data_IF_778627018388
#
_entry.id   IF_778627018388
#
_cell.length_a   1.000
_cell.length_b   1.000
_cell.length_c   1.000
_cell.angle_alpha   90.00
_cell.angle_beta   90.00
_cell.angle_gamma   90.00
#
_symmetry.space_group_name_H-M   'P 1'
#
loop_
_entity.id
_entity.type
_entity.pdbx_description
1 polymer ?
#
# COMPACT_ATOMS: atom_id res chain seq x y z
N UNK A 1 9.92 -53.93 -45.35
CA UNK A 1 9.60 -53.24 -44.20
C UNK A 1 9.69 -51.77 -43.93
N UNK A 2 9.22 -50.95 -43.95
CA UNK A 2 8.93 -49.35 -44.02
C UNK A 2 8.26 -48.84 -42.27
N UNK A 3 9.63 -48.91 -41.75
CA UNK A 3 9.47 -48.19 -40.66
C UNK A 3 9.26 -46.65 -40.08
N UNK A 4 7.97 -45.87 -40.76
CA UNK A 4 7.62 -44.94 -40.06
C UNK A 4 8.37 -44.48 -38.85
N UNK A 5 8.98 -43.59 -38.73
CA UNK A 5 9.31 -42.82 -37.37
C UNK A 5 8.50 -41.53 -37.60
N UNK A 6 7.03 -40.88 -36.69
CA UNK A 6 6.44 -39.85 -36.43
C UNK A 6 6.90 -39.67 -34.96
N UNK A 7 7.94 -38.39 -35.25
CA UNK A 7 8.39 -37.37 -33.74
C UNK A 7 6.97 -36.55 -34.09
N UNK A 8 6.50 -36.81 -32.99
CA UNK A 8 5.40 -36.03 -32.45
C UNK A 8 5.76 -35.11 -31.47
N UNK A 9 6.45 -33.78 -31.54
CA UNK A 9 6.94 -32.64 -30.92
C UNK A 9 5.63 -31.92 -30.30
N UNK A 10 5.04 -32.51 -28.57
CA UNK A 10 4.65 -31.58 -28.03
C UNK A 10 4.65 -30.59 -27.14
N UNK A 11 4.60 -28.75 -27.99
CA UNK A 11 5.00 -27.98 -27.40
C UNK A 11 4.36 -27.57 -26.11
N UNK A 12 4.77 -28.05 -25.21
CA UNK A 12 4.42 -27.24 -23.69
C UNK A 12 4.46 -25.79 -23.52
N UNK A 13 3.34 -25.25 -23.70
CA UNK A 13 3.00 -23.74 -23.16
C UNK A 13 3.26 -23.84 -21.67
N UNK A 14 4.59 -23.65 -21.13
CA UNK A 14 4.24 -23.04 -19.78
C UNK A 14 3.78 -21.28 -20.01
N UNK A 15 2.51 -21.19 -19.68
CA UNK A 15 1.75 -20.04 -19.30
C UNK A 15 2.58 -19.97 -17.71
N UNK A 16 3.40 -19.09 -17.48
CA UNK A 16 3.87 -18.62 -16.25
C UNK A 16 2.87 -17.82 -15.63
N UNK A 17 1.51 -18.13 -15.22
CA UNK A 17 0.45 -17.22 -14.63
C UNK A 17 1.30 -16.72 -13.33
N UNK A 18 2.06 -15.85 -13.31
CA UNK A 18 2.86 -15.16 -11.84
C UNK A 18 1.14 -14.78 -11.19
N UNK A 19 1.74 -15.80 -10.16
CA UNK A 19 0.15 -15.45 -9.14
C UNK A 19 0.81 -13.88 -8.16
N UNK A 20 0.04 -12.72 -8.50
CA UNK A 20 0.05 -11.54 -7.83
C UNK A 20 0.51 -12.54 -6.42
N UNK A 21 1.42 -12.15 -5.91
CA UNK A 21 2.14 -12.06 -4.46
C UNK A 21 1.48 -10.70 -3.86
N UNK A 22 0.19 -10.57 -3.50
CA UNK A 22 -0.14 -9.60 -1.96
C UNK A 22 0.41 -9.85 -0.68
N UNK A 23 0.88 -9.01 -0.11
CA UNK A 23 1.59 -9.09 1.16
C UNK A 23 0.41 -8.06 2.08
N UNK A 24 0.28 -8.62 3.12
CA UNK A 24 -0.36 -7.53 4.26
C UNK A 24 0.96 -7.35 5.16
N UNK A 25 0.68 -5.63 5.25
CA UNK A 25 1.77 -4.71 5.88
C UNK A 25 1.05 -4.51 7.72
N UNK A 26 1.26 -4.78 8.38
CA UNK A 26 0.47 -4.22 9.78
C UNK A 26 0.84 -2.83 10.37
N UNK A 27 0.41 -1.78 10.69
CA UNK A 27 0.91 -0.31 11.09
C UNK A 27 1.95 -1.33 12.08
N UNK A 28 2.75 0.15 12.33
CA UNK A 28 3.84 -0.29 13.95
C UNK A 28 3.25 0.81 14.71
N UNK A 29 2.37 1.87 14.36
CA UNK A 29 1.74 2.91 15.34
C UNK A 29 0.56 3.81 14.34
N UNK A 30 -0.67 3.36 15.37
CA UNK A 30 -1.80 4.47 14.66
C UNK A 30 -2.44 5.63 15.99
N UNK A 31 -2.00 6.69 15.47
CA UNK A 31 -2.56 7.86 16.89
C UNK A 31 -3.46 9.00 15.68
N UNK A 32 -4.01 9.22 17.03
CA UNK A 32 -5.05 10.68 16.24
C UNK A 32 -3.99 11.89 16.64
N UNK A 33 -4.44 13.05 16.27
CA UNK A 33 -4.23 14.10 16.76
C UNK A 33 -5.73 14.75 16.91
N UNK A 34 -5.85 15.37 18.07
CA UNK A 34 -6.75 16.32 18.36
C UNK A 34 -6.60 17.42 19.09
N UNK A 35 -7.21 18.72 18.62
CA UNK A 35 -6.97 20.11 19.51
C UNK A 35 -8.07 19.92 20.80
N UNK A 36 -8.78 18.81 20.81
CA UNK A 36 -9.74 18.88 22.35
C UNK A 36 -8.74 18.04 23.17
N UNK A 37 -7.60 17.78 22.71
CA UNK A 37 -6.17 17.38 23.85
C UNK A 37 -5.79 18.33 24.07
N UNK A 38 -5.15 18.80 25.14
CA UNK A 38 -4.31 20.21 25.74
C UNK A 38 -2.93 19.68 26.53
N UNK A 39 -2.19 20.72 25.89
CA UNK A 39 -0.51 20.95 26.51
C UNK A 39 0.08 20.24 25.61
N UNK A 40 1.08 18.99 25.73
CA UNK A 40 1.91 18.32 24.86
C UNK A 40 0.49 17.27 24.89
N UNK A 41 -0.55 16.85 25.15
CA UNK A 41 -0.97 15.41 24.82
C UNK A 41 -1.87 15.76 23.16
N UNK A 42 -1.46 16.42 22.59
CA UNK A 42 -1.92 16.31 21.25
C UNK A 42 -2.48 15.40 20.50
N UNK A 43 -1.28 14.92 20.76
CA UNK A 43 -1.04 13.05 20.03
C UNK A 43 -1.42 12.29 20.94
N UNK A 44 -2.24 11.07 20.37
CA UNK A 44 -2.45 9.77 21.88
C UNK A 44 -2.92 9.19 20.73
N UNK A 45 -2.84 7.68 21.00
CA UNK A 45 -2.98 6.62 20.70
C UNK A 45 -1.55 5.41 20.02
N UNK A 46 -0.56 5.78 20.57
CA UNK A 46 0.09 4.45 20.99
C UNK A 46 0.12 3.51 21.90
N UNK A 47 0.59 2.23 21.71
CA UNK A 47 0.31 0.60 22.34
C UNK A 47 -0.10 0.92 23.31
N UNK A 48 0.59 1.95 24.38
CA UNK A 48 0.00 1.81 25.61
C UNK A 48 -1.00 2.78 26.06
N UNK A 49 -2.21 2.82 24.98
CA UNK A 49 -3.11 3.95 25.13
C UNK A 49 -3.87 3.03 24.89
N UNK A 50 -4.99 3.03 25.86
CA UNK A 50 -6.50 2.57 25.74
C UNK A 50 -7.93 2.99 24.84
N UNK A 51 -7.34 3.46 24.06
CA UNK A 51 -7.64 4.10 23.07
C UNK A 51 -8.75 3.19 22.19
N UNK A 52 -9.79 2.46 21.99
CA UNK A 52 -10.23 1.75 21.02
C UNK A 52 -10.89 2.56 19.51
N UNK A 53 -11.22 3.76 19.84
CA UNK A 53 -11.04 4.56 18.52
C UNK A 53 -10.77 5.83 18.47
N UNK A 54 -10.04 5.83 17.00
CA UNK A 54 -9.57 6.90 16.39
C UNK A 54 -10.15 7.97 15.21
N UNK A 55 -10.29 9.40 15.56
CA UNK A 55 -11.21 10.17 14.71
C UNK A 55 -10.24 10.63 13.92
N UNK A 56 -11.51 10.94 12.57
CA UNK A 56 -10.78 12.03 11.10
C UNK A 56 -12.35 12.99 11.37
N UNK A 57 -11.97 14.24 11.26
CA UNK A 57 -13.25 15.39 11.68
C UNK A 57 -12.56 16.43 9.89
N UNK A 58 -13.73 17.37 10.20
CA UNK A 58 -13.53 17.74 8.73
C UNK A 58 -12.52 19.07 8.90
N UNK A 59 -12.05 20.14 8.53
CA UNK A 59 -11.09 21.50 8.93
C UNK A 59 -12.01 22.14 9.68
N UNK A 60 -12.00 22.43 10.90
CA UNK A 60 -11.99 23.54 11.89
C UNK A 60 -13.33 22.73 12.71
N UNK A 61 -13.53 21.63 12.39
CA UNK A 61 -14.68 21.03 13.56
C UNK A 61 -14.56 21.50 15.11
N UNK A 62 -15.85 21.69 15.59
CA UNK A 62 -16.35 22.40 16.51
C UNK A 62 -15.62 23.89 17.09
N UNK A 63 -15.32 24.70 15.98
CA UNK A 63 -14.60 25.72 16.32
C UNK A 63 -13.14 25.75 16.63
N UNK A 64 -12.27 24.37 16.38
CA UNK A 64 -11.48 23.92 16.38
C UNK A 64 -10.37 24.87 15.88
N UNK A 65 -9.65 25.09 15.81
CA UNK A 65 -8.21 25.09 14.40
C UNK A 65 -7.34 24.14 14.24
N UNK A 66 -7.16 23.84 12.85
CA UNK A 66 -7.32 22.20 12.46
C UNK A 66 -8.23 21.06 12.69
N UNK A 67 -8.10 19.97 11.94
CA UNK A 67 -8.89 19.04 11.91
C UNK A 67 -8.38 17.89 12.60
N UNK A 68 -9.08 16.81 13.77
CA UNK A 68 -8.45 15.72 13.93
C UNK A 68 -8.10 14.88 12.70
N UNK A 69 -6.72 14.34 12.84
CA UNK A 69 -6.25 13.71 11.78
C UNK A 69 -5.29 12.39 12.55
N UNK A 70 -5.84 11.12 11.91
CA UNK A 70 -5.07 10.43 11.99
C UNK A 70 -3.79 10.13 11.36
N UNK A 71 -2.46 9.51 12.27
CA UNK A 71 -1.66 9.24 11.48
C UNK A 71 -1.35 7.31 11.54
N UNK A 72 -1.12 6.74 10.60
CA UNK A 72 -0.70 5.24 10.76
C UNK A 72 0.75 5.75 9.99
N UNK A 73 1.57 4.68 10.76
CA UNK A 73 3.44 4.57 10.85
C UNK A 73 3.62 2.84 10.10
N UNK A 74 4.33 2.86 9.27
CA UNK A 74 5.07 1.38 8.69
C UNK A 74 6.22 1.14 8.81
N UNK A 75 7.03 0.08 9.35
CA UNK A 75 8.64 0.08 9.42
C UNK A 75 9.22 -0.21 7.75
N UNK A 76 9.75 0.62 7.62
CA UNK A 76 10.48 0.90 6.41
C UNK A 76 11.10 -0.27 6.15
N UNK A 77 11.55 -1.56 6.76
CA UNK A 77 11.69 -2.77 6.66
C UNK A 77 10.72 -3.91 6.18
N UNK A 78 9.58 -3.72 6.55
CA UNK A 78 8.68 -4.49 5.56
C UNK A 78 8.45 -4.05 4.03
N UNK A 79 8.79 -2.88 3.34
CA UNK A 79 8.92 -2.90 2.16
C UNK A 79 10.47 -3.11 1.29
N UNK A 80 11.17 -4.14 2.06
CA UNK A 80 12.65 -4.56 1.33
C UNK A 80 12.30 -5.39 0.49
N UNK A 81 11.22 -6.02 0.55
CA UNK A 81 10.68 -7.44 -0.25
C UNK A 81 10.07 -6.86 -1.78
N UNK A 82 9.23 -5.78 -2.27
CA UNK A 82 8.93 -4.62 -2.96
C UNK A 82 9.55 -4.08 -3.69
N UNK A 83 9.75 -3.76 -5.25
CA UNK A 83 10.01 -2.92 -6.24
C UNK A 83 9.11 -2.30 -6.94
N UNK A 84 9.38 -0.74 -6.78
CA UNK A 84 8.56 -0.36 -8.06
C UNK A 84 8.86 -0.10 -9.39
N UNK A 85 7.57 -0.07 -10.49
CA UNK A 85 6.10 0.26 -9.49
C UNK A 85 5.70 -1.61 -9.16
N UNK A 86 4.67 -0.80 -7.91
CA UNK A 86 3.99 -2.07 -7.81
C UNK A 86 2.98 -2.20 -8.66
N UNK A 87 1.93 -3.20 -8.14
CA UNK A 87 0.71 -3.63 -9.20
C UNK A 87 -0.12 -2.39 -8.64
N UNK A 88 -0.68 -2.65 -7.56
CA UNK A 88 -1.70 -2.15 -6.48
C UNK A 88 -1.31 -2.21 -4.87
N UNK A 89 -1.76 -0.89 -4.29
CA UNK A 89 -1.68 -1.16 -3.16
C UNK A 89 -2.53 -0.27 -2.06
N UNK A 90 -3.16 -0.95 -0.94
CA UNK A 90 -5.05 -0.34 -0.55
C UNK A 90 -4.44 -0.32 1.15
N UNK A 91 -4.79 0.57 1.38
CA UNK A 91 -4.80 0.81 2.83
C UNK A 91 -6.24 1.08 3.38
N UNK A 92 -6.45 -0.18 4.22
CA UNK A 92 -7.77 -0.73 4.79
C UNK A 92 -8.02 -0.49 6.54
N UNK A 93 -8.86 0.20 6.76
CA UNK A 93 -9.23 0.76 8.50
C UNK A 93 -10.85 0.55 8.52
N UNK A 94 -11.01 0.29 9.66
CA UNK A 94 -12.37 -0.04 9.96
C UNK A 94 -12.97 0.84 10.38
N UNK A 95 -14.33 1.31 9.88
CA UNK A 95 -15.32 2.56 9.90
C UNK A 95 -16.37 2.34 11.00
N UNK A 96 -16.09 3.12 12.34
CA UNK A 96 -17.12 2.65 13.62
C UNK A 96 -17.31 4.15 14.15
N UNK A 97 -18.77 4.01 14.62
CA UNK A 97 -18.94 5.31 15.58
C UNK A 97 -18.05 5.80 16.37
N UNK A 98 -17.91 7.22 16.15
CA UNK A 98 -16.90 7.99 16.34
C UNK A 98 -17.24 8.41 18.14
N UNK A 99 -18.64 8.27 18.24
CA UNK A 99 -18.93 8.89 19.40
C UNK A 99 -19.03 10.65 19.95
N UNK A 100 -18.60 11.25 18.95
CA UNK A 100 -18.77 12.87 18.99
C UNK A 100 -19.35 13.32 17.54
N UNK A 101 -20.30 14.10 17.99
CA UNK A 101 -21.48 15.16 17.21
C UNK A 101 -22.39 14.24 16.52
N UNK A 102 -21.22 13.72 15.15
CA UNK A 102 -22.22 13.16 13.74
C UNK A 102 -21.03 12.20 13.44
N UNK A 103 -21.82 10.65 13.05
CA UNK A 103 -20.58 10.03 11.99
C UNK A 103 -21.81 9.55 11.07
N UNK A 104 -20.75 9.51 10.19
CA UNK A 104 -20.80 9.27 8.74
C UNK A 104 -22.20 8.16 8.44
N UNK A 105 -22.90 8.74 7.80
CA UNK A 105 -23.75 7.62 7.29
C UNK A 105 -24.69 8.10 5.51
N UNK A 106 -25.59 6.78 5.01
CA UNK A 106 -26.18 7.47 3.91
C UNK A 106 -26.95 8.51 3.31
N UNK A 107 -27.10 9.31 4.22
CA UNK A 107 -27.95 10.85 4.85
C UNK A 107 -26.76 11.34 4.66
N UNK A 108 -25.57 11.68 5.40
CA UNK A 108 -24.41 12.47 6.03
C UNK A 108 -23.40 11.55 5.67
N UNK A 109 -22.63 12.10 3.86
CA UNK A 109 -21.63 10.93 3.70
C UNK A 109 -20.38 12.11 4.33
N UNK A 110 -19.21 10.98 4.34
CA UNK A 110 -18.22 11.97 4.91
C UNK A 110 -17.06 11.58 4.08
N UNK A 111 -15.97 12.38 2.89
CA UNK A 111 -15.17 11.81 2.35
C UNK A 111 -13.74 12.12 3.35
N UNK A 112 -12.87 10.57 3.21
CA UNK A 112 -12.01 10.76 4.40
C UNK A 112 -11.23 10.71 2.99
N UNK A 113 -9.55 11.26 3.01
CA UNK A 113 -8.31 11.23 2.03
C UNK A 113 -7.38 10.61 2.95
N UNK A 114 -6.25 9.43 2.21
CA UNK A 114 -5.02 8.93 3.16
C UNK A 114 -4.26 10.00 2.14
N UNK A 115 -3.04 10.57 3.11
CA UNK A 115 -1.88 11.63 2.37
C UNK A 115 -0.83 10.74 2.70
N UNK A 116 0.05 11.12 1.93
CA UNK A 116 1.68 10.98 2.42
C UNK A 116 2.00 12.23 3.56
N UNK A 117 3.03 11.92 3.96
CA UNK A 117 3.46 13.68 4.78
C UNK A 117 4.84 13.48 4.69
N UNK A 118 5.66 14.64 4.74
CA UNK A 118 6.59 15.01 4.87
C UNK A 118 7.77 14.84 5.81
N UNK A 119 7.55 14.99 6.74
CA UNK A 119 8.03 14.68 8.21
C UNK A 119 7.35 13.16 9.15
N UNK A 120 8.01 12.83 9.68
CA UNK A 120 7.74 11.38 10.30
C UNK A 120 6.76 12.25 12.15
N UNK A 121 5.13 12.02 11.54
CA UNK A 121 4.67 12.76 12.91
C UNK A 121 4.77 12.32 13.95
N UNK A 122 5.24 11.32 14.53
CA UNK A 122 5.47 10.67 15.88
C UNK A 122 6.75 11.16 16.21
N UNK A 123 7.40 11.62 16.02
CA UNK A 123 8.77 12.48 16.44
C UNK A 123 8.98 13.72 16.05
N UNK A 124 8.14 14.44 15.69
CA UNK A 124 7.94 16.16 14.64
C UNK A 124 6.92 16.58 15.33
N UNK A 125 6.06 15.87 15.74
CA UNK A 125 4.70 16.79 16.65
C UNK A 125 5.33 16.40 18.00
N UNK A 126 5.38 18.01 18.76
CA UNK A 126 5.50 18.01 20.15
C UNK A 126 4.39 17.40 21.29
N UNK A 127 4.64 15.90 21.48
CA UNK A 127 3.46 15.05 22.72
C UNK A 127 4.13 14.92 24.09
N UNK A 128 3.42 13.98 24.64
CA UNK A 128 3.87 13.10 26.11
C UNK A 128 4.83 12.35 25.37
N UNK A 129 4.96 11.19 24.51
CA UNK A 129 6.16 10.51 24.24
C UNK A 129 7.16 11.03 23.32
N UNK A 130 6.90 12.48 22.64
CA UNK A 130 8.01 12.91 21.99
C UNK A 130 7.91 14.40 22.68
N UNK A 131 8.25 14.43 23.56
CA UNK A 131 8.87 16.10 24.23
C UNK A 131 9.51 16.94 23.53
N UNK A 132 10.37 16.17 22.38
CA UNK A 132 11.48 16.93 21.87
C UNK A 132 10.67 17.44 20.80
N UNK A 133 9.66 17.11 19.98
CA UNK A 133 9.06 17.54 19.41
C UNK A 133 9.07 18.83 18.71
N UNK A 134 9.49 19.22 17.38
CA UNK A 134 9.46 20.78 17.31
C UNK A 134 8.39 21.66 16.85
N UNK A 135 7.07 20.81 16.30
CA UNK A 135 5.74 21.81 15.99
C UNK A 135 4.50 21.58 16.86
N UNK A 136 4.21 22.47 16.72
CA UNK A 136 2.28 21.88 17.12
C UNK A 136 1.86 20.63 16.31
N UNK A 137 0.90 20.70 16.69
CA UNK A 137 -0.07 19.13 15.84
C UNK A 137 -0.67 20.28 14.51
N UNK A 138 -0.99 21.44 14.81
CA UNK A 138 -1.82 22.16 13.79
C UNK A 138 -0.84 22.73 12.58
N UNK A 139 0.48 23.09 13.47
CA UNK A 139 1.49 23.48 12.03
C UNK A 139 1.80 21.88 11.21
N UNK A 140 1.58 20.83 11.97
CA UNK A 140 1.81 20.06 11.47
C UNK A 140 0.73 19.41 10.29
N UNK A 141 -0.27 19.99 10.62
CA UNK A 141 -1.54 19.61 9.90
C UNK A 141 -1.36 20.46 8.77
N UNK A 142 -0.72 21.80 8.82
CA UNK A 142 -0.94 23.06 7.77
C UNK A 142 -0.26 22.82 6.66
N UNK A 143 1.69 21.92 7.15
CA UNK A 143 2.81 22.70 6.55
C UNK A 143 3.42 20.81 6.03
N UNK A 144 3.07 19.79 6.86
CA UNK A 144 3.34 18.43 6.34
C UNK A 144 2.59 17.48 5.93
N UNK A 145 1.52 17.90 5.37
CA UNK A 145 0.41 16.49 4.95
C UNK A 145 0.74 17.11 3.57
N UNK A 146 0.46 16.04 2.86
CA UNK A 146 1.12 16.22 1.38
C UNK A 146 -0.78 16.11 0.22
N UNK A 147 -0.54 16.10 -0.48
CA UNK A 147 -1.78 16.23 -1.56
C UNK A 147 -2.51 14.85 -1.62
N UNK A 148 -3.79 14.43 -1.44
CA UNK A 148 -4.06 13.10 -1.59
C UNK A 148 -3.26 13.00 -3.37
N UNK A 149 -3.44 11.94 -3.70
CA UNK A 149 -3.30 11.06 -4.81
C UNK A 149 -4.82 11.18 -5.18
N UNK A 150 -5.65 10.91 -6.15
CA UNK A 150 -6.63 11.11 -6.67
C UNK A 150 -7.94 10.01 -6.15
N UNK A 151 -6.79 8.83 -5.78
CA UNK A 151 -7.46 7.47 -5.83
C UNK A 151 -7.66 7.25 -4.37
N UNK A 152 -6.88 7.94 -3.67
CA UNK A 152 -6.65 7.98 -1.92
C UNK A 152 -7.77 8.32 -1.08
N UNK A 153 -8.80 9.28 -2.23
CA UNK A 153 -10.17 9.45 -1.70
C UNK A 153 -11.38 8.45 -1.41
N UNK A 154 -11.85 8.61 -0.61
CA UNK A 154 -13.20 7.81 -0.41
C UNK A 154 -13.94 8.59 0.34
N UNK A 155 -15.62 8.32 -0.43
CA UNK A 155 -16.93 8.55 0.57
C UNK A 155 -17.19 7.24 1.69
N UNK A 156 -17.21 7.99 2.96
CA UNK A 156 -17.54 6.67 4.17
C UNK A 156 -19.38 7.06 4.28
N UNK A 157 -20.30 6.56 4.15
CA UNK A 157 -21.41 6.32 4.31
C UNK A 157 -21.94 5.53 4.67
N UNK A 158 -20.95 4.49 5.67
CA UNK A 158 -21.72 3.48 6.42
C UNK A 158 -20.47 3.21 7.48
N UNK A 159 -20.95 2.25 8.06
CA UNK A 159 -19.70 1.06 9.03
C UNK A 159 -18.84 0.00 8.38
N UNK A 160 -17.72 -0.51 8.59
CA UNK A 160 -17.19 -1.98 8.43
C UNK A 160 -15.49 -0.80 7.28
N UNK A 161 -15.06 -2.05 6.77
CA UNK A 161 -14.29 -2.25 5.96
C UNK A 161 -13.78 -0.93 5.03
N UNK A 162 -13.29 0.45 5.32
CA UNK A 162 -12.79 1.43 3.93
C UNK A 162 -11.48 1.13 3.61
N UNK A 163 -11.70 1.24 2.25
CA UNK A 163 -9.87 0.96 1.81
C UNK A 163 -9.54 2.46 0.78
N UNK A 164 -8.43 2.89 1.08
CA UNK A 164 -8.23 3.85 0.18
C UNK A 164 -6.91 3.29 -0.91
N UNK A 165 -6.81 3.91 -1.59
CA UNK A 165 -5.75 3.33 -3.08
C UNK A 165 -4.56 4.23 -2.62
N UNK A 166 -3.58 3.75 -2.40
CA UNK A 166 -2.63 4.49 -1.92
C UNK A 166 -1.37 3.88 -3.02
N UNK A 167 -1.80 3.12 -4.12
CA UNK A 167 -0.49 2.68 -4.84
C UNK A 167 0.30 3.85 -5.37
N UNK A 168 -0.05 5.07 -5.31
CA UNK A 168 0.49 6.46 -5.77
C UNK A 168 1.95 6.60 -4.84
N UNK A 169 1.74 6.49 -3.35
CA UNK A 169 2.34 6.90 -2.29
C UNK A 169 3.33 5.36 -1.97
N UNK A 170 2.49 4.82 -2.28
CA UNK A 170 3.60 2.71 -1.86
C UNK A 170 4.89 3.20 -2.98
N UNK A 171 4.45 3.64 -3.97
CA UNK A 171 5.34 4.02 -5.04
C UNK A 171 6.31 4.76 -4.93
N UNK A 172 5.88 5.97 -4.45
CA UNK A 172 7.03 6.99 -3.93
C UNK A 172 7.83 6.69 -2.90
N UNK A 173 7.64 5.92 -1.96
CA UNK A 173 7.95 5.16 -0.62
C UNK A 173 9.44 4.45 -1.47
N UNK A 174 9.14 3.18 -2.68
CA UNK A 174 10.01 2.38 -2.74
C UNK A 174 10.82 2.95 -3.71
N UNK A 175 10.75 4.39 -4.58
CA UNK A 175 11.37 4.70 -5.51
C UNK A 175 11.82 5.92 -4.42
N UNK A 176 12.10 6.60 -3.31
CA UNK A 176 12.72 7.30 -2.99
C UNK A 176 12.33 8.68 -2.71
N UNK A 177 11.18 8.79 -3.19
CA UNK A 177 10.55 10.16 -3.66
C UNK A 177 9.83 11.05 -2.44
N UNK A 178 9.39 9.78 -1.38
CA UNK A 178 9.27 9.99 0.00
C UNK A 178 9.91 9.03 0.72
N UNK A 179 10.48 9.70 2.00
CA UNK A 179 11.12 8.96 2.94
C UNK A 179 10.41 8.62 3.71
N UNK A 180 9.05 9.01 4.26
CA UNK A 180 8.31 8.72 5.22
C UNK A 180 7.14 7.91 5.15
N UNK A 181 7.63 7.00 6.10
CA UNK A 181 7.04 5.69 5.94
C UNK A 181 5.67 6.09 6.79
N UNK A 182 4.56 7.13 6.13
CA UNK A 182 3.49 7.25 7.49
C UNK A 182 2.37 7.83 6.54
N UNK A 183 0.97 7.66 6.94
CA UNK A 183 -0.17 7.85 6.11
C UNK A 183 -0.48 8.74 7.21
N UNK A 184 -1.11 10.01 6.56
CA UNK A 184 -2.19 11.01 7.65
C UNK A 184 -3.66 10.72 6.74
N UNK A 185 -4.92 10.58 7.43
CA UNK A 185 -5.50 10.34 7.50
C UNK A 185 -6.80 11.66 7.96
N UNK A 186 -7.26 12.30 6.98
CA UNK A 186 -7.58 13.86 6.78
C UNK A 186 -9.64 13.30 6.49
N UNK A 187 -10.38 14.93 6.83
CA UNK A 187 -11.88 15.03 6.42
C UNK A 187 -11.50 15.90 5.63
N UNK A 188 -10.07 16.65 4.58
CA UNK A 188 -10.10 17.91 4.12
C UNK A 188 -11.31 18.15 2.81
N UNK A 189 -11.33 17.31 2.26
CA UNK A 189 -12.37 17.45 1.13
C UNK A 189 -13.85 17.66 1.41
N UNK A 190 -14.49 17.95 2.56
CA UNK A 190 -15.62 17.85 2.95
C UNK A 190 -16.46 19.12 2.42
N UNK A 191 -17.76 19.43 1.85
CA UNK A 191 -17.87 20.47 1.03
C UNK A 191 -19.28 20.51 1.71
N UNK A 192 -19.65 19.45 2.67
CA UNK A 192 -20.86 19.99 3.30
C UNK A 192 -21.27 20.93 4.64
N UNK A 193 -20.52 21.46 4.65
CA UNK A 193 -20.39 23.00 5.45
C UNK A 193 -20.64 22.56 7.17
N UNK A 194 -20.53 21.52 7.71
CA UNK A 194 -20.86 20.83 8.74
C UNK A 194 -19.65 20.99 9.64
N UNK A 195 -19.81 20.67 11.30
CA UNK A 195 -18.43 19.85 11.95
C UNK A 195 -19.19 18.49 12.20
N UNK A 196 -18.18 17.87 11.25
CA UNK A 196 -18.27 16.34 11.27
C UNK A 196 -16.79 15.61 11.41
N UNK A 197 -17.07 14.46 12.78
CA UNK A 197 -16.13 13.89 13.17
C UNK A 197 -16.17 12.42 12.77
N UNK A 198 -15.77 11.37 12.42
CA UNK A 198 -15.89 9.71 12.22
C UNK A 198 -14.20 9.52 12.80
N UNK A 199 -15.20 7.95 12.68
CA UNK A 199 -14.48 7.01 14.18
C UNK A 199 -13.88 5.77 13.11
N UNK A 200 -12.53 5.48 13.54
CA UNK A 200 -11.68 4.07 12.89
C UNK A 200 -11.42 3.64 13.88
N UNK A 201 -11.33 2.05 14.16
CA UNK A 201 -10.84 1.20 15.22
C UNK A 201 -8.85 1.65 15.01
N UNK A 202 -8.98 1.70 16.17
CA UNK A 202 -7.11 1.67 16.68
C UNK A 202 -6.67 0.17 16.68
N UNK A 203 -5.96 -0.15 15.78
CA UNK A 203 -4.82 -0.62 15.52
C UNK A 203 -3.95 -1.96 16.81
N UNK A 204 -3.85 -0.95 17.47
CA UNK A 204 -2.71 -1.42 18.80
C UNK A 204 -3.76 -1.44 19.96
N UNK A 205 -5.06 -1.71 19.84
CA UNK A 205 -5.80 -2.25 20.72
C UNK A 205 -6.66 -3.48 19.75
N UNK A 206 -6.78 -3.49 18.57
CA UNK A 206 -7.56 -4.23 17.87
C UNK A 206 -6.81 -4.44 16.82
N UNK A 207 -5.66 -5.32 17.02
CA UNK A 207 -5.36 -6.15 15.48
C UNK A 207 -6.00 -6.35 14.41
N UNK A 208 -5.42 -5.54 13.01
CA UNK A 208 -5.84 -6.30 11.75
C UNK A 208 -7.21 -5.34 11.33
N UNK A 209 -7.47 -4.64 12.24
CA UNK A 209 -8.26 -3.08 12.47
C UNK A 209 -7.99 -2.44 11.03
N UNK A 210 -6.81 -2.14 10.99
CA UNK A 210 -5.62 -0.99 10.25
C UNK A 210 -4.80 -1.79 9.54
N UNK A 211 -4.30 -2.05 7.91
CA UNK A 211 -3.41 -2.90 7.64
C UNK A 211 -3.31 -1.84 6.23
N UNK A 212 -1.88 -2.39 5.70
CA UNK A 212 -1.80 -1.95 3.92
C UNK A 212 -1.63 -3.35 3.51
N UNK A 213 -2.18 -3.68 2.64
CA UNK A 213 -2.08 -4.51 0.98
C UNK A 213 -1.70 -4.13 -0.10
N UNK A 214 -0.19 -4.83 -0.42
CA UNK A 214 0.69 -4.24 -1.32
C UNK A 214 0.58 -5.43 -2.46
N UNK A 215 0.25 -5.12 -3.60
CA UNK A 215 0.37 -6.48 -4.84
C UNK A 215 1.74 -6.21 -5.37
N UNK A 216 2.69 -6.82 -5.42
CA UNK A 216 3.68 -6.33 -6.81
C UNK A 216 3.11 -6.72 -7.93
N UNK A 217 3.59 -5.95 -8.89
CA UNK A 217 3.43 -5.89 -10.38
C UNK A 217 4.23 -7.31 -10.37
N UNK A 218 3.57 -7.83 -11.75
CA UNK A 218 4.39 -9.02 -12.43
C UNK A 218 5.55 -8.48 -13.03
N UNK A 219 6.73 -9.15 -13.04
CA UNK A 219 7.79 -8.79 -13.88
C UNK A 219 7.44 -9.41 -15.12
N UNK A 220 7.61 -8.00 -16.25
CA UNK A 220 7.04 -8.66 -17.66
C UNK A 220 8.45 -9.22 -17.96
N UNK A 221 7.96 -10.35 -18.75
CA UNK A 221 8.86 -11.30 -19.16
C UNK A 221 9.48 -10.62 -20.70
N UNK A 222 11.13 -10.45 -20.26
CA UNK A 222 11.90 -9.89 -21.33
C UNK A 222 11.45 -10.46 -22.61
N UNK A 223 11.45 -9.98 -23.78
CA UNK A 223 11.58 -10.28 -25.20
C UNK A 223 12.69 -11.49 -25.39
N UNK A 224 13.58 -11.01 -24.25
CA UNK A 224 15.23 -12.35 -24.76
C UNK A 224 14.75 -13.66 -24.14
N UNK A 225 14.26 -14.16 -23.09
CA UNK A 225 13.93 -15.43 -22.32
C UNK A 225 12.58 -16.19 -23.77
N UNK A 226 12.13 -15.91 -24.27
CA UNK A 226 11.55 -16.15 -25.83
C UNK A 226 12.31 -16.53 -26.91
N UNK A 227 13.28 -16.15 -26.99
CA UNK A 227 14.17 -15.97 -27.86
C UNK A 227 15.15 -16.90 -27.69
N UNK A 228 15.97 -16.92 -26.51
CA UNK A 228 16.41 -18.28 -26.29
C UNK A 228 15.80 -19.73 -25.95
N UNK A 229 14.79 -19.87 -25.52
CA UNK A 229 13.78 -21.14 -25.80
C UNK A 229 13.56 -21.87 -27.33
N UNK A 230 13.52 -20.64 -27.99
CA UNK A 230 13.04 -20.75 -29.38
C UNK A 230 14.36 -21.36 -30.11
N UNK A 231 15.49 -20.82 -30.08
CA UNK A 231 17.05 -20.96 -30.37
C UNK A 231 17.48 -22.32 -29.82
N UNK A 232 17.29 -22.55 -28.53
CA UNK A 232 17.69 -23.77 -28.23
C UNK A 232 16.75 -25.04 -28.90
N UNK A 233 15.22 -25.20 -28.40
CA UNK A 233 14.69 -25.45 -29.70
C UNK A 233 15.34 -25.95 -30.93
N UNK A 234 15.56 -24.95 -31.70
CA UNK A 234 16.38 -25.32 -33.00
C UNK A 234 17.43 -25.54 -33.10
N UNK A 235 18.55 -25.54 -32.11
CA UNK A 235 19.87 -26.00 -32.67
C UNK A 235 19.61 -27.86 -31.92
N UNK A 236 18.78 -28.30 -31.19
CA UNK A 236 18.18 -29.69 -30.73
C UNK A 236 18.13 -30.44 -31.83
N UNK A 237 16.86 -29.52 -33.01
CA UNK A 237 16.36 -30.36 -34.28
C UNK A 237 17.49 -29.76 -34.92
N UNK A 238 18.23 -29.43 -34.69
CA UNK A 238 19.67 -29.48 -36.43
C UNK A 238 20.67 -30.53 -35.47
N UNK A 239 20.49 -30.99 -34.45
CA UNK A 239 21.42 -32.08 -33.85
C UNK A 239 20.98 -33.21 -34.20
N UNK A 240 20.01 -34.10 -33.86
CA UNK A 240 19.05 -34.81 -33.97
C UNK A 240 18.96 -35.51 -35.62
N UNK A 241 18.75 -34.71 -37.23
CA UNK A 241 18.69 -34.90 -38.52
C UNK A 241 20.29 -35.29 -38.60
N UNK A 242 21.36 -34.64 -38.11
CA UNK A 242 22.46 -35.15 -38.79
C UNK A 242 22.46 -36.39 -39.43
N UNK A 243 23.08 -36.41 -40.42
CA UNK A 243 23.08 -37.92 -41.04
C UNK A 243 24.29 -38.53 -40.67
N UNK A 244 24.55 -39.81 -39.75
CA UNK A 244 25.46 -40.93 -39.95
C UNK A 244 26.42 -40.91 -41.35
N UNK A 245 27.39 -40.36 -41.03
CA UNK A 245 28.46 -40.24 -42.56
C UNK A 245 28.61 -41.71 -42.68
N UNK A 246 28.49 -42.56 -43.69
CA UNK A 246 29.03 -43.83 -44.37
C UNK A 246 30.47 -43.62 -43.94
N UNK A 247 30.90 -44.90 -42.76
CA UNK A 247 32.37 -45.48 -43.34
C UNK A 247 32.56 -46.07 -44.61
N UNK A 248 33.32 -45.64 -45.24
CA UNK A 248 33.98 -46.12 -46.44
C UNK A 248 34.89 -47.27 -46.12
N UNK A 249 34.87 -48.55 -46.46
CA UNK A 249 35.11 -49.39 -46.48
C UNK A 249 36.70 -49.35 -47.36
N UNK A 250 38.19 -48.92 -47.44
CA UNK A 250 39.02 -49.23 -48.14
C UNK A 250 39.29 -50.56 -48.41
N UNK A 251 38.61 -51.42 -49.99
CA UNK A 251 39.35 -52.36 -50.38
C UNK A 251 40.66 -52.59 -50.68
N UNK A 252 41.47 -53.09 -50.21
CA UNK A 252 42.86 -52.97 -50.59
C UNK A 252 42.76 -54.49 -51.84
N UNK A 253 43.60 -54.36 -52.59
CA UNK A 253 43.43 -55.40 -53.71
C UNK A 253 43.88 -57.08 -53.46
#
# INVERSE_FOLDING_TARGET
>A
MNRKITAAVAAWTIASSGLLMGDTITPVEDVMTSGFFTGANLVRGYDADDRNVQRVSTPGAFGVAGAETIYVSFDAADFAGFTAPVASAGLTLQSVSGGFGADADAANPFTVSAHGVTADPLTTITDDDAPAGLVSWVDFYNDNILAAAPGASTVVDSFGAVTFDVTSLVNDWLTGANSVFAVALTGDNHTAGGDYLHGFLNNSENPGSTFLTVNQADPVPEPGAWLIVLASCFTLAAWITRPLRPTHHHNFL
#
